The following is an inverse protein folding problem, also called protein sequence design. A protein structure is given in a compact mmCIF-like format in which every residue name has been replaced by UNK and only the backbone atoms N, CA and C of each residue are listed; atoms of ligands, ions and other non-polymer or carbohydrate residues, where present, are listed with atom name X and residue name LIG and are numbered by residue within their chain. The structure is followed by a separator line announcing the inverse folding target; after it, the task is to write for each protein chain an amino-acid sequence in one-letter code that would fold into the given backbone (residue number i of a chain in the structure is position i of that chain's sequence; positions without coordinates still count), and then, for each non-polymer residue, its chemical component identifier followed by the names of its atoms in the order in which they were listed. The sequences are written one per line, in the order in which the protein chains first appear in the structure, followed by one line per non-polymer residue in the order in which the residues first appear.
data_IF_007825232366
#
_entry.id   IF_007825232366
#
_cell.length_a   1.000
_cell.length_b   1.000
_cell.length_c   1.000
_cell.angle_alpha   90.00
_cell.angle_beta   90.00
_cell.angle_gamma   90.00
#
_symmetry.space_group_name_H-M   'P 1'
#
loop_
_entity.id
_entity.type
_entity.pdbx_description
1 polymer ?
#
# COMPACT_ATOMS: atom_id res chain seq x y z
N UNK A 1 50.41 -18.97 3.02
CA UNK A 1 49.03 -19.64 3.16
C UNK A 1 48.25 -19.22 3.80
N UNK A 2 47.21 -18.18 3.23
CA UNK A 2 46.08 -17.50 4.19
C UNK A 2 44.71 -18.24 3.80
N UNK A 3 44.26 -18.98 4.79
CA UNK A 3 42.71 -19.41 4.40
C UNK A 3 41.72 -18.06 4.36
N UNK A 4 41.03 -18.35 3.41
CA UNK A 4 40.31 -17.37 2.91
C UNK A 4 38.96 -18.25 3.65
N UNK A 5 38.46 -17.48 4.84
CA UNK A 5 37.04 -17.34 5.62
C UNK A 5 36.13 -17.38 4.64
N UNK A 6 35.26 -18.88 4.53
CA UNK A 6 34.20 -18.51 4.13
C UNK A 6 32.85 -17.49 4.30
N UNK A 7 32.46 -16.33 3.89
CA UNK A 7 30.97 -15.72 4.59
C UNK A 7 30.13 -16.88 4.15
N UNK A 8 29.95 -17.47 5.02
CA UNK A 8 28.70 -18.11 4.88
C UNK A 8 27.61 -17.05 5.84
N UNK A 9 26.63 -16.30 5.12
CA UNK A 9 25.76 -15.54 5.39
C UNK A 9 25.11 -16.27 6.35
N UNK A 10 24.43 -16.24 7.42
CA UNK A 10 23.33 -16.51 7.82
C UNK A 10 21.93 -16.26 7.54
N UNK A 11 21.53 -16.85 6.72
CA UNK A 11 20.23 -16.98 6.49
C UNK A 11 19.62 -17.03 7.77
N UNK A 12 18.65 -15.81 8.14
CA UNK A 12 17.81 -15.57 9.31
C UNK A 12 16.70 -16.56 8.83
N UNK A 13 16.06 -17.41 9.71
CA UNK A 13 15.14 -18.40 9.91
C UNK A 13 13.52 -17.52 9.15
N UNK A 14 13.67 -15.58 9.30
CA UNK A 14 12.88 -14.37 8.58
C UNK A 14 12.54 -15.03 6.84
N UNK A 15 13.61 -14.99 6.61
CA UNK A 15 13.44 -15.31 4.78
C UNK A 15 12.97 -16.40 3.94
N UNK A 16 12.10 -17.15 5.05
CA UNK A 16 11.32 -17.80 4.52
C UNK A 16 10.13 -17.65 4.68
N UNK A 17 8.91 -16.96 4.34
CA UNK A 17 8.32 -16.32 4.78
C UNK A 17 7.21 -17.78 5.15
N UNK A 18 6.38 -17.66 5.94
CA UNK A 18 5.48 -19.39 6.58
C UNK A 18 3.88 -19.02 5.42
N UNK A 19 3.75 -17.81 5.04
CA UNK A 19 2.59 -17.94 4.15
C UNK A 19 2.16 -18.95 3.02
N UNK A 20 2.28 -20.08 2.85
CA UNK A 20 1.28 -20.92 2.35
C UNK A 20 0.06 -21.19 2.33
N UNK A 21 -0.95 -20.76 2.19
CA UNK A 21 -2.29 -21.21 2.26
C UNK A 21 -3.37 -21.07 1.00
N UNK A 22 -2.99 -22.22 0.29
CA UNK A 22 -4.48 -22.13 0.13
C UNK A 22 -5.19 -23.94 0.60
N UNK A 23 -6.38 -24.32 1.22
CA UNK A 23 -6.40 -25.56 1.87
C UNK A 23 -6.64 -26.99 1.27
N UNK A 24 -6.21 -26.68 -0.33
CA UNK A 24 -6.21 -27.80 -1.32
C UNK A 24 -4.81 -28.65 -1.50
N UNK A 25 -3.70 -28.06 -0.91
CA UNK A 25 -2.20 -28.34 -0.85
C UNK A 25 -1.87 -28.27 -2.18
N UNK A 26 -1.87 -26.81 -2.84
CA UNK A 26 -1.28 -26.55 -4.08
C UNK A 26 0.11 -25.47 -3.54
N UNK A 27 0.72 -25.17 -4.47
CA UNK A 27 1.65 -24.00 -3.81
C UNK A 27 0.66 -22.73 -4.35
N UNK A 28 -0.10 -22.29 -3.59
CA UNK A 28 -0.33 -20.90 -3.65
C UNK A 28 0.27 -19.93 -4.37
N UNK A 29 0.04 -19.57 -5.50
CA UNK A 29 1.33 -18.28 -5.78
C UNK A 29 0.97 -17.19 -5.12
N UNK A 30 2.05 -16.14 -5.47
CA UNK A 30 2.71 -15.49 -4.48
C UNK A 30 1.28 -14.25 -4.58
N UNK A 31 0.59 -14.29 -3.33
CA UNK A 31 -0.12 -13.08 -2.76
C UNK A 31 -0.17 -11.53 -4.06
N UNK A 32 -1.32 -11.31 -4.00
CA UNK A 32 -1.14 -9.79 -4.87
C UNK A 32 -1.54 -8.76 -3.98
N UNK A 33 -1.05 -7.77 -3.98
CA UNK A 33 -1.88 -6.62 -3.37
C UNK A 33 -1.57 -5.14 -4.22
N UNK A 34 -2.89 -4.70 -3.68
CA UNK A 34 -2.54 -3.21 -4.18
C UNK A 34 -1.64 -2.21 -3.11
N UNK A 35 -1.22 -1.05 -3.06
CA UNK A 35 -0.86 -0.17 -2.36
C UNK A 35 -1.46 1.28 -2.58
N UNK A 36 -2.75 1.75 -1.88
CA UNK A 36 -3.11 2.56 -1.73
C UNK A 36 -2.53 3.76 -1.18
N UNK A 37 -2.48 5.52 -1.66
CA UNK A 37 -1.92 6.39 -0.50
C UNK A 37 -0.59 5.76 0.18
N UNK A 38 0.05 5.15 -0.88
CA UNK A 38 1.12 4.55 -0.35
C UNK A 38 2.26 4.91 0.43
N UNK A 39 2.59 6.85 0.62
CA UNK A 39 3.62 7.19 0.62
C UNK A 39 4.56 6.81 0.29
N UNK A 40 5.99 6.76 1.49
CA UNK A 40 7.14 6.13 1.25
C UNK A 40 7.14 4.14 0.90
N UNK A 41 5.78 3.48 1.23
CA UNK A 41 5.86 2.30 0.59
C UNK A 41 6.10 1.61 1.88
N UNK A 42 5.81 2.12 3.01
CA UNK A 42 5.49 0.88 4.61
C UNK A 42 4.42 -0.03 4.19
N UNK A 43 3.73 -0.14 3.63
CA UNK A 43 2.88 -1.17 3.23
C UNK A 43 3.39 -2.37 2.50
N UNK A 44 4.18 -1.64 1.73
CA UNK A 44 4.84 -1.98 0.29
C UNK A 44 5.88 -3.17 0.94
N UNK A 45 6.23 -2.85 1.95
CA UNK A 45 7.70 -3.05 2.79
C UNK A 45 7.43 -4.27 3.63
N UNK A 46 6.26 -3.67 4.11
CA UNK A 46 5.74 -5.06 5.25
C UNK A 46 5.10 -6.29 4.77
N UNK A 47 4.40 -6.42 3.49
CA UNK A 47 3.69 -7.41 2.24
C UNK A 47 4.77 -8.36 1.65
N UNK A 48 5.64 -7.51 1.55
CA UNK A 48 6.66 -8.23 0.04
C UNK A 48 7.95 -9.42 1.01
N UNK A 49 7.87 -8.38 2.26
CA UNK A 49 9.20 -9.28 3.37
C UNK A 49 7.75 -10.35 3.89
N UNK A 50 6.27 -10.41 3.73
CA UNK A 50 5.70 -11.76 3.66
C UNK A 50 5.86 -12.38 2.71
N UNK A 51 6.19 -12.24 1.62
CA UNK A 51 6.13 -13.12 0.95
C UNK A 51 4.91 -12.37 -0.19
N UNK A 52 4.03 -11.29 -0.49
CA UNK A 52 3.24 -10.97 -1.08
C UNK A 52 3.70 -9.80 -2.26
N UNK A 53 3.27 -9.85 -3.59
CA UNK A 53 3.64 -9.44 -4.73
C UNK A 53 2.81 -7.87 -4.86
N UNK A 54 3.77 -6.72 -4.50
CA UNK A 54 2.75 -5.45 -5.17
C UNK A 54 2.60 -5.13 -6.46
N UNK A 55 1.24 -5.47 -6.88
CA UNK A 55 0.98 -5.01 -8.50
C UNK A 55 0.39 -3.98 -9.06
N UNK A 56 0.24 -2.87 -7.91
CA UNK A 56 -0.27 -1.36 -7.99
C UNK A 56 -0.03 -0.68 -7.41
N UNK A 57 0.28 0.69 -7.47
CA UNK A 57 0.26 1.71 -6.21
C UNK A 57 0.07 2.95 -6.74
N UNK A 58 -0.13 3.50 -5.51
CA UNK A 58 -0.57 5.57 -5.82
C UNK A 58 -0.72 6.15 -5.06
N UNK A 59 0.07 7.30 -5.34
CA UNK A 59 0.49 8.43 -4.01
C UNK A 59 0.83 9.71 -5.15
N UNK A 60 -0.27 10.46 -4.88
CA UNK A 60 -0.45 11.89 -5.46
C UNK A 60 0.76 12.74 -5.18
N UNK A 61 1.81 12.73 -3.84
CA UNK A 61 2.59 13.50 -3.65
C UNK A 61 3.78 13.20 -4.19
N UNK A 62 4.11 13.98 -5.08
CA UNK A 62 5.52 14.05 -6.00
C UNK A 62 6.96 13.33 -5.03
N UNK A 63 7.13 13.89 -3.95
CA UNK A 63 7.95 13.48 -3.16
C UNK A 63 8.27 12.20 -2.27
N UNK A 64 6.63 12.05 -2.04
CA UNK A 64 6.12 10.36 -1.41
C UNK A 64 6.76 9.45 -2.95
N UNK A 65 6.27 10.18 -4.19
CA UNK A 65 6.50 9.00 -5.23
C UNK A 65 8.29 9.51 -5.85
N UNK A 66 8.45 10.22 -5.42
CA UNK A 66 10.10 10.29 -5.67
C UNK A 66 11.10 9.29 -4.71
N UNK A 67 10.98 9.22 -3.53
CA UNK A 67 11.39 7.74 -2.32
C UNK A 67 10.56 6.68 -2.89
N UNK A 68 9.86 6.62 -3.33
CA UNK A 68 9.41 5.28 -3.86
C UNK A 68 9.70 4.90 -4.60
N UNK A 69 10.23 5.59 -5.91
CA UNK A 69 10.66 4.99 -7.43
C UNK A 69 12.21 4.75 -6.58
N UNK A 70 12.58 5.42 -5.70
CA UNK A 70 14.15 5.05 -5.09
C UNK A 70 14.32 3.95 -4.86
N UNK A 71 13.85 3.51 -4.00
CA UNK A 71 13.29 2.22 -3.36
C UNK A 71 12.97 1.37 -3.81
N UNK A 72 11.90 1.38 -4.86
CA UNK A 72 11.02 0.26 -5.64
C UNK A 72 11.24 -0.18 -6.98
N UNK A 73 12.48 1.06 -7.71
CA UNK A 73 12.51 0.54 -9.03
C UNK A 73 10.84 0.96 -10.05
N UNK A 74 9.93 1.68 -8.81
CA UNK A 74 8.43 1.68 -9.73
C UNK A 74 8.24 3.24 -9.20
N UNK A 75 7.04 3.57 -10.51
CA UNK A 75 6.47 5.35 -9.67
C UNK A 75 4.88 4.74 -9.52
N UNK A 76 4.38 5.55 -8.62
CA UNK A 76 3.22 5.20 -8.24
C UNK A 76 2.38 6.21 -9.30
N UNK A 77 0.96 5.61 -9.61
CA UNK A 77 0.60 6.37 -10.65
C UNK A 77 -0.40 7.83 -10.09
N UNK A 78 -0.02 8.36 -9.25
CA UNK A 78 -0.01 9.53 -8.66
C UNK A 78 -1.50 9.83 -8.02
N UNK A 79 -2.51 10.70 -8.34
CA UNK A 79 -3.58 11.01 -8.12
C UNK A 79 -4.57 9.73 -8.27
N UNK A 80 -5.45 8.75 -7.32
CA UNK A 80 -6.20 7.82 -8.04
C UNK A 80 -7.34 8.05 -8.08
N UNK A 81 -8.14 9.50 -8.44
CA UNK A 81 -9.09 9.70 -9.09
C UNK A 81 -8.53 9.80 -10.80
N UNK A 82 -7.62 9.84 -11.06
CA UNK A 82 -7.00 9.79 -12.37
C UNK A 82 -6.77 8.36 -13.04
N UNK A 83 -7.12 7.48 -12.15
CA UNK A 83 -7.05 5.88 -12.62
C UNK A 83 -8.52 5.54 -12.70
N UNK A 84 -8.92 5.11 -14.28
CA UNK A 84 -9.66 4.11 -14.07
C UNK A 84 -9.98 2.29 -12.98
N UNK A 85 -11.21 2.48 -12.35
CA UNK A 85 -11.02 1.06 -11.39
C UNK A 85 -10.95 -0.54 -11.91
N UNK A 86 -11.64 0.16 -12.94
CA UNK A 86 -11.53 -1.25 -14.08
C UNK A 86 -9.67 -1.34 -14.59
N UNK A 87 -9.01 -0.09 -14.70
CA UNK A 87 -7.67 -0.60 -15.02
C UNK A 87 -6.34 -0.83 -13.66
N UNK A 88 -7.01 -0.93 -12.74
CA UNK A 88 -6.46 -1.41 -11.24
C UNK A 88 -6.35 -2.69 -12.29
N UNK A 89 -5.02 -3.69 -11.88
CA UNK A 89 -5.10 -5.08 -12.20
C UNK A 89 -5.26 -5.64 -10.91
N UNK A 90 -6.26 -7.01 -11.43
CA UNK A 90 -6.52 -8.09 -10.14
C UNK A 90 -5.41 -8.55 -9.29
N UNK A 91 -6.18 -8.19 -7.93
CA UNK A 91 -5.53 -8.14 -6.16
C UNK A 91 -6.22 -9.41 -5.35
N UNK A 92 -5.34 -9.61 -4.63
CA UNK A 92 -6.17 -10.28 -3.87
C UNK A 92 -6.36 -9.73 -2.20
N UNK A 93 -5.81 -8.76 -2.01
CA UNK A 93 -5.40 -7.52 -0.93
C UNK A 93 -5.03 -6.49 -1.18
N UNK A 94 -5.90 -5.01 -0.65
CA UNK A 94 -6.13 -3.87 -0.98
C UNK A 94 -5.12 -3.18 0.26
N UNK A 95 -4.15 -2.62 0.49
CA UNK A 95 -3.80 -1.62 1.43
C UNK A 95 -3.92 -0.07 1.21
N UNK A 96 -4.08 0.24 2.09
CA UNK A 96 -4.64 1.81 1.69
C UNK A 96 -4.30 2.67 3.29
N UNK A 97 -2.92 3.60 3.30
CA UNK A 97 -2.84 4.53 4.41
C UNK A 97 -3.43 5.63 4.10
N UNK A 98 -5.10 5.40 4.44
CA UNK A 98 -5.59 6.53 3.82
C UNK A 98 -5.69 8.26 4.69
N UNK A 99 -5.91 9.29 4.18
CA UNK A 99 -5.54 10.80 4.91
C UNK A 99 -6.07 10.85 6.07
N UNK A 100 -5.86 10.78 7.51
CA UNK A 100 -6.48 10.66 8.27
C UNK A 100 -6.92 12.25 8.72
N UNK A 101 -5.84 13.54 8.37
CA UNK A 101 -6.00 14.53 8.43
C UNK A 101 -7.31 15.65 8.19
N UNK A 102 -8.61 14.79 7.86
CA UNK A 102 -9.70 15.27 7.87
C UNK A 102 -10.55 15.08 9.02
N UNK A 103 -9.94 13.77 9.65
CA UNK A 103 -10.86 12.86 10.74
C UNK A 103 -10.07 13.01 12.59
N UNK A 104 -8.63 13.30 12.13
CA UNK A 104 -7.94 13.72 13.77
C UNK A 104 -8.28 14.50 14.50
N UNK A 105 -7.97 14.54 15.73
CA UNK A 105 -8.36 15.69 16.56
C UNK A 105 -7.21 17.00 16.11
N UNK A 106 -6.17 17.04 15.91
CA UNK A 106 -4.81 17.38 15.38
C UNK A 106 -5.49 18.11 14.22
N UNK A 107 -5.67 17.24 13.19
CA UNK A 107 -5.81 17.40 11.61
C UNK A 107 -7.02 18.65 11.65
N UNK A 108 -8.73 17.85 12.28
CA UNK A 108 -9.31 18.98 12.86
C UNK A 108 -9.22 20.67 13.21
N UNK A 109 -8.01 20.23 13.91
CA UNK A 109 -7.83 21.35 14.61
C UNK A 109 -7.07 22.69 13.77
N UNK A 110 -6.45 21.93 12.88
CA UNK A 110 -5.31 22.85 11.63
C UNK A 110 -6.68 23.16 11.10
N UNK A 111 -7.52 22.64 10.33
CA UNK A 111 -8.19 22.59 9.17
C UNK A 111 -9.06 24.09 9.29
N UNK A 112 -9.50 24.06 11.09
CA UNK A 112 -10.77 24.95 11.57
C UNK A 112 -10.08 26.05 11.69
N UNK A 113 -8.72 26.30 12.05
CA UNK A 113 -8.07 27.41 12.49
C UNK A 113 -8.09 28.55 11.22
N UNK A 114 -7.76 27.98 9.74
CA UNK A 114 -8.46 28.63 8.77
C UNK A 114 -9.93 28.76 7.87
N UNK A 115 -10.93 28.32 8.83
CA UNK A 115 -12.39 27.61 8.61
C UNK A 115 -12.50 26.77 7.61
N UNK A 116 -11.80 25.94 7.09
CA UNK A 116 -11.91 25.16 6.29
C UNK A 116 -12.80 23.90 6.56
N UNK A 117 -13.27 23.51 5.80
CA UNK A 117 -14.24 21.58 6.11
C UNK A 117 -13.49 21.20 6.33
N UNK A 118 -14.08 20.22 6.76
CA UNK A 118 -13.42 18.83 7.42
C UNK A 118 -14.17 17.45 7.22
N UNK A 119 -13.64 16.54 7.69
CA UNK A 119 -14.47 15.00 7.63
C UNK A 119 -14.97 14.63 5.77
N UNK A 120 -15.70 14.50 5.71
CA UNK A 120 -16.76 14.10 4.36
C UNK A 120 -16.84 15.15 3.62
N UNK A 121 -17.01 16.45 4.45
CA UNK A 121 -17.03 17.55 3.91
C UNK A 121 -15.70 18.19 3.15
N UNK A 122 -14.52 17.62 3.51
CA UNK A 122 -13.07 18.01 2.62
C UNK A 122 -13.28 17.40 1.32
N UNK A 123 -13.67 18.53 0.73
CA UNK A 123 -13.36 18.00 -1.53
C UNK A 123 -11.91 17.57 -1.21
N UNK A 124 -10.92 17.63 -0.41
CA UNK A 124 -9.89 17.47 -1.29
C UNK A 124 -9.42 15.71 -0.44
N UNK A 125 -9.69 15.81 0.34
CA UNK A 125 -9.25 14.44 1.19
C UNK A 125 -10.16 13.57 1.75
N UNK A 126 -11.32 14.24 2.46
CA UNK A 126 -12.79 13.81 2.70
C UNK A 126 -13.18 12.94 2.03
N UNK A 127 -13.23 12.77 0.40
CA UNK A 127 -13.49 12.15 -0.37
C UNK A 127 -12.33 10.54 -0.58
N UNK A 128 -11.45 10.51 -0.49
CA UNK A 128 -10.71 9.63 -0.84
C UNK A 128 -10.85 8.79 -0.54
N UNK A 129 -11.89 8.20 0.79
CA UNK A 129 -12.54 7.44 1.34
C UNK A 129 -13.19 6.43 0.04
N UNK A 130 -14.05 7.33 -0.50
CA UNK A 130 -15.22 6.72 -1.47
C UNK A 130 -14.38 6.03 -2.61
N UNK A 131 -13.36 6.62 -2.91
CA UNK A 131 -11.96 5.83 -4.19
C UNK A 131 -11.94 4.60 -3.53
N UNK A 132 -11.80 3.93 -2.45
CA UNK A 132 -11.52 3.09 -2.17
C UNK A 132 -12.37 2.23 -1.74
N UNK A 133 -14.35 2.65 -1.88
CA UNK A 133 -15.00 1.92 -1.71
C UNK A 133 -14.98 1.66 -2.73
N UNK A 134 -14.84 2.44 -4.06
CA UNK A 134 -15.68 2.29 -5.08
C UNK A 134 -14.32 1.18 -6.08
N UNK A 135 -13.07 0.96 -5.75
CA UNK A 135 -12.31 -0.02 -5.56
C UNK A 135 -12.51 -1.55 -5.24
N UNK A 136 -13.15 -1.63 -3.71
CA UNK A 136 -13.56 -2.68 -3.08
C UNK A 136 -15.07 -3.44 -3.80
N UNK A 137 -15.78 -2.24 -4.21
CA UNK A 137 -17.15 -2.58 -4.38
C UNK A 137 -16.86 -3.27 -5.91
N UNK A 138 -15.88 -2.99 -6.87
CA UNK A 138 -15.56 -3.52 -8.36
C UNK A 138 -14.96 -4.72 -8.50
N UNK A 139 -13.83 -4.65 -7.44
CA UNK A 139 -12.72 -5.68 -7.34
C UNK A 139 -12.99 -6.85 -6.18
N UNK A 140 -13.96 -6.68 -5.78
CA UNK A 140 -14.22 -7.85 -4.66
C UNK A 140 -12.93 -8.61 -3.46
N UNK A 141 -11.92 -8.13 -3.65
CA UNK A 141 -10.77 -8.91 -3.22
C UNK A 141 -11.08 -9.92 -2.01
N UNK A 142 -10.32 -10.68 -1.67
CA UNK A 142 -10.40 -11.64 -0.61
C UNK A 142 -10.33 -10.45 0.80
N UNK A 143 -9.55 -9.61 0.96
CA UNK A 143 -9.15 -9.04 2.19
C UNK A 143 -8.46 -7.37 1.86
N UNK A 144 -8.69 -6.76 2.73
CA UNK A 144 -8.42 -5.27 2.49
C UNK A 144 -7.49 -5.05 4.16
N UNK A 145 -6.97 -3.98 4.24
CA UNK A 145 -6.46 -3.28 5.38
C UNK A 145 -6.21 -1.84 5.24
N UNK A 146 -6.87 -1.00 5.67
CA UNK A 146 -7.16 0.56 5.88
C UNK A 146 -6.43 1.14 7.32
N UNK A 147 -5.64 2.36 7.06
CA UNK A 147 -5.09 2.98 8.04
C UNK A 147 -5.11 4.31 8.07
#
# INVERSE_FOLDING_TARGET
MTAKRSKRALAVHEDQAPYHVNDDGKPAGRLKFIDLFCGIGGFRLAFERAGAECVFSSDWDKYSQTTYEANFGERPHGDIHAVAVADIPKFDILCAGFPCQPFSLAGVSKKLSPGRKHGFDDEKQGNLFFSIADILDYHQPPAFVLD
#
